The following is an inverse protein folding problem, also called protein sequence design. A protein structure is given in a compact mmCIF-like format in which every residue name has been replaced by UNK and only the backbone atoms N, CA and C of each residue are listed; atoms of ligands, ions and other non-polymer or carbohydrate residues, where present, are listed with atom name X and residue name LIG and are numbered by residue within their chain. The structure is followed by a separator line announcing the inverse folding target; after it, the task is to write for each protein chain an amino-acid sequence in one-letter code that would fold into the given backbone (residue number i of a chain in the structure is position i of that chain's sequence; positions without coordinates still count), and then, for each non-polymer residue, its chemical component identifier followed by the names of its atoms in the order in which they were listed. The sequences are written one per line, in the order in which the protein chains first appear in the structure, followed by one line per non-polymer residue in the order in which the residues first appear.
data_IF_579555444312
#
_entry.id   IF_579555444312
#
_cell.length_a   1.000
_cell.length_b   1.000
_cell.length_c   1.000
_cell.angle_alpha   90.00
_cell.angle_beta   90.00
_cell.angle_gamma   90.00
#
_symmetry.space_group_name_H-M   'P 1'
#
loop_
_entity.id
_entity.type
_entity.pdbx_description
1 polymer ?
#
# COMPACT_ATOMS: atom_id res chain seq x y z
N UNK A 1 25.29 -5.04 14.08
CA UNK A 1 23.75 -5.11 13.89
C UNK A 1 23.48 -3.22 13.18
N UNK A 2 24.47 -3.30 12.39
CA UNK A 2 24.44 -1.74 11.36
C UNK A 2 23.64 -1.69 10.29
N UNK A 3 22.90 -2.57 9.78
CA UNK A 3 21.95 -2.29 8.19
C UNK A 3 20.62 -2.63 8.44
N UNK A 4 19.84 -3.56 9.13
CA UNK A 4 18.45 -4.01 8.81
C UNK A 4 17.66 -2.64 8.92
N UNK A 5 18.10 -1.76 10.07
CA UNK A 5 17.30 -0.37 10.06
C UNK A 5 16.87 0.64 9.19
N UNK A 6 18.14 0.52 8.39
CA UNK A 6 18.01 1.24 7.26
C UNK A 6 17.06 0.72 5.95
N UNK A 7 17.21 -0.42 6.22
CA UNK A 7 16.56 -1.05 4.56
C UNK A 7 14.99 -1.30 5.45
N UNK A 8 14.71 -1.29 6.82
CA UNK A 8 13.87 -1.37 6.81
C UNK A 8 12.67 0.22 7.25
N UNK A 9 13.25 1.25 7.80
CA UNK A 9 13.40 2.22 7.13
C UNK A 9 12.99 3.21 5.97
N UNK A 10 13.53 2.73 4.60
CA UNK A 10 13.25 2.73 3.79
C UNK A 10 12.62 2.35 2.94
N UNK A 11 12.15 1.21 3.61
CA UNK A 11 10.80 0.62 3.11
C UNK A 11 9.19 1.05 3.86
N UNK A 12 9.44 1.17 4.96
CA UNK A 12 8.48 1.93 5.76
C UNK A 12 8.47 3.10 5.22
N UNK A 13 9.33 4.11 4.45
CA UNK A 13 8.77 5.47 3.69
C UNK A 13 8.67 5.20 2.03
N UNK A 14 9.08 4.01 1.85
CA UNK A 14 8.16 3.91 0.80
C UNK A 14 6.78 3.38 0.95
N UNK A 15 6.30 2.35 1.53
CA UNK A 15 5.33 2.24 1.90
C UNK A 15 3.70 3.79 2.49
N UNK A 16 4.40 4.07 2.91
CA UNK A 16 4.04 5.33 3.36
C UNK A 16 3.67 6.31 2.22
N UNK A 17 4.37 6.72 1.55
CA UNK A 17 4.58 7.69 0.36
C UNK A 17 3.54 7.11 -0.79
N UNK A 18 3.90 5.58 -0.96
CA UNK A 18 3.33 5.42 -2.18
C UNK A 18 1.85 4.66 -1.95
N UNK A 19 1.17 4.87 -0.75
CA UNK A 19 0.12 4.22 -0.26
C UNK A 19 -0.62 5.92 -0.19
N UNK A 20 0.14 6.83 0.36
CA UNK A 20 -0.50 8.58 0.46
C UNK A 20 -0.51 8.52 -1.68
N UNK A 21 0.44 8.75 -2.00
CA UNK A 21 0.29 8.75 -3.58
C UNK A 21 -0.65 8.36 -4.23
N UNK A 22 -1.10 7.26 -3.96
CA UNK A 22 -1.99 6.27 -4.50
C UNK A 22 -3.87 6.67 -3.95
N UNK A 23 -3.68 7.49 -2.67
CA UNK A 23 -4.72 7.80 -1.85
C UNK A 23 -5.09 9.33 -2.65
N UNK A 24 -4.06 9.84 -2.18
CA UNK A 24 -4.55 11.46 -3.50
C UNK A 24 -4.84 11.21 -4.86
N UNK A 25 -4.80 10.19 -5.69
CA UNK A 25 -4.34 9.66 -7.20
C UNK A 25 -5.58 9.56 -7.11
N UNK A 26 -6.43 8.61 -6.56
CA UNK A 26 -7.67 8.04 -5.96
C UNK A 26 -8.59 9.20 -5.73
N UNK A 27 -8.62 9.99 -4.69
CA UNK A 27 -9.16 11.38 -4.79
C UNK A 27 -9.40 11.96 -5.73
N UNK A 28 -8.34 12.35 -6.47
CA UNK A 28 -8.47 12.89 -8.02
C UNK A 28 -9.08 12.37 -8.83
N UNK A 29 -9.36 11.21 -8.75
CA UNK A 29 -9.86 10.40 -10.25
C UNK A 29 -10.99 9.65 -9.38
N UNK A 30 -11.61 9.92 -9.20
CA UNK A 30 -13.21 9.72 -8.05
C UNK A 30 -13.67 8.73 -8.80
N UNK A 31 -13.88 8.91 -10.45
CA UNK A 31 -14.66 8.49 -11.80
C UNK A 31 -14.05 6.92 -12.26
N UNK A 32 -12.61 7.36 -11.73
CA UNK A 32 -12.04 5.72 -12.54
C UNK A 32 -11.83 4.19 -11.28
N UNK A 33 -12.85 4.64 -10.05
CA UNK A 33 -12.14 3.88 -8.71
C UNK A 33 -14.36 3.57 -8.79
N UNK A 34 -14.30 2.21 -8.73
CA UNK A 34 -15.29 2.04 -7.85
C UNK A 34 -16.07 2.66 -6.82
N UNK A 35 -16.82 3.30 -6.40
CA UNK A 35 -17.20 4.22 -5.09
C UNK A 35 -17.62 2.95 -4.01
N UNK A 36 -16.95 3.49 -2.67
CA UNK A 36 -17.49 2.41 -2.01
C UNK A 36 -18.95 2.46 -1.36
N UNK A 37 -19.62 1.68 -0.53
CA UNK A 37 -21.15 1.69 -0.64
C UNK A 37 -21.17 3.18 0.10
N UNK A 38 -22.50 3.81 0.07
CA UNK A 38 -22.46 4.74 1.02
C UNK A 38 -23.17 4.65 2.35
N UNK A 39 -23.47 3.46 2.81
CA UNK A 39 -23.79 3.11 3.97
C UNK A 39 -22.81 2.37 5.17
N UNK A 40 -21.65 1.92 3.51
CA UNK A 40 -20.21 1.60 5.17
C UNK A 40 -19.49 3.11 5.28
N UNK A 41 -19.55 3.96 4.40
CA UNK A 41 -19.07 5.45 4.82
C UNK A 41 -19.55 6.11 5.97
N UNK A 42 -20.89 6.19 5.85
CA UNK A 42 -22.13 6.56 7.16
C UNK A 42 -22.23 5.85 8.19
N UNK A 43 -21.88 4.50 8.20
CA UNK A 43 -21.67 3.47 9.55
C UNK A 43 -20.03 4.16 9.66
N UNK A 44 -19.11 3.91 9.04
CA UNK A 44 -17.68 4.64 9.68
C UNK A 44 -17.82 5.93 10.47
N UNK A 45 -18.46 7.12 9.88
CA UNK A 45 -18.41 8.28 10.11
C UNK A 45 -19.58 7.78 11.63
N UNK A 46 -20.29 7.40 11.72
CA UNK A 46 -20.80 6.88 12.88
C UNK A 46 -20.29 6.42 14.35
N UNK A 47 -19.30 5.37 13.68
CA UNK A 47 -18.54 4.63 14.32
C UNK A 47 -17.44 5.26 15.05
N UNK A 48 -16.98 6.50 14.41
CA UNK A 48 -15.81 7.43 14.93
C UNK A 48 -16.24 8.33 15.35
N UNK A 49 -17.81 8.42 15.49
CA UNK A 49 -18.22 9.91 16.14
C UNK A 49 -18.33 11.22 15.50
N UNK A 50 -18.08 11.03 14.43
CA UNK A 50 -17.87 12.35 13.93
C UNK A 50 -18.81 13.31 14.06
N UNK A 51 -18.84 14.67 14.44
CA UNK A 51 -19.77 15.46 14.57
C UNK A 51 -19.52 16.44 13.06
N UNK A 52 -18.80 17.37 12.79
CA UNK A 52 -19.02 17.87 11.43
C UNK A 52 -18.17 17.09 9.82
N UNK A 53 -18.49 17.97 9.00
CA UNK A 53 -17.81 17.50 7.78
C UNK A 53 -16.58 17.10 7.75
N UNK A 54 -15.69 18.14 8.29
CA UNK A 54 -14.08 18.14 8.39
C UNK A 54 -13.50 16.47 8.88
N UNK A 55 -13.90 16.14 9.91
CA UNK A 55 -14.23 14.80 11.02
C UNK A 55 -13.95 14.16 9.78
N UNK A 56 -15.52 13.90 8.92
CA UNK A 56 -15.78 13.16 8.06
C UNK A 56 -14.94 12.30 6.99
N UNK A 57 -14.79 13.47 6.27
CA UNK A 57 -13.70 13.91 5.21
C UNK A 57 -12.01 13.21 5.83
N UNK A 58 -11.90 13.36 7.47
CA UNK A 58 -10.99 12.71 7.75
C UNK A 58 -11.12 11.12 7.64
N UNK A 59 -11.96 10.84 8.14
CA UNK A 59 -12.41 9.17 8.00
C UNK A 59 -12.47 8.69 6.54
N UNK A 60 -12.67 9.14 5.52
CA UNK A 60 -12.96 9.04 4.54
C UNK A 60 -11.39 8.74 3.75
N UNK A 61 -10.04 9.91 3.80
CA UNK A 61 -9.52 9.83 3.86
C UNK A 61 -8.17 8.51 4.33
N UNK A 62 -8.99 8.47 5.87
CA UNK A 62 -7.95 7.33 6.65
C UNK A 62 -8.41 6.16 6.08
N UNK A 63 -9.63 5.55 5.68
CA UNK A 63 -10.36 4.49 5.10
C UNK A 63 -9.26 4.19 3.72
N UNK A 64 -9.36 5.69 2.86
CA UNK A 64 -8.78 5.33 1.91
C UNK A 64 -7.23 4.75 1.60
N UNK A 65 -6.73 5.68 2.56
CA UNK A 65 -5.33 5.53 3.07
C UNK A 65 -4.80 4.18 3.29
N UNK A 66 -5.91 3.33 4.41
CA UNK A 66 -5.58 2.00 4.89
C UNK A 66 -5.75 1.10 3.67
N UNK A 67 -6.61 1.47 3.04
CA UNK A 67 -6.82 0.76 1.73
C UNK A 67 -5.64 0.79 0.58
N UNK A 68 -4.78 1.79 0.53
CA UNK A 68 -4.10 1.65 -0.22
C UNK A 68 -2.65 1.49 0.37
N UNK A 69 -2.39 0.86 1.38
CA UNK A 69 -1.45 0.47 2.02
C UNK A 69 -1.64 -1.43 1.71
N UNK A 70 -2.45 -1.37 2.33
CA UNK A 70 -2.80 -2.45 2.11
C UNK A 70 -2.39 -3.03 0.22
N UNK A 71 -2.68 -2.45 -0.60
CA UNK A 71 -2.60 -2.40 -1.91
C UNK A 71 -0.73 -2.49 -2.08
N UNK A 72 -0.11 -1.39 -1.99
CA UNK A 72 1.02 -0.72 -1.88
C UNK A 72 1.81 -2.56 -1.60
N UNK A 73 1.49 -2.41 -0.23
CA UNK A 73 1.97 -3.44 1.08
C UNK A 73 2.44 -5.01 0.09
N UNK A 74 0.79 -5.33 -0.69
CA UNK A 74 0.87 -6.77 -1.01
C UNK A 74 1.68 -6.39 -2.43
N UNK A 75 1.42 -5.39 -2.83
CA UNK A 75 2.50 -5.08 -4.87
C UNK A 75 3.64 -5.46 -4.47
N UNK A 76 4.41 -4.42 -3.81
CA UNK A 76 5.44 -4.59 -3.15
C UNK A 76 6.15 -6.14 -2.90
N UNK A 77 5.63 -6.54 -1.84
CA UNK A 77 5.86 -8.23 -1.50
C UNK A 77 6.01 -8.98 -2.70
N UNK A 78 5.17 -8.77 -3.73
CA UNK A 78 4.60 -9.81 -4.64
C UNK A 78 6.21 -9.14 -5.83
N UNK A 79 6.52 -7.91 -5.95
CA UNK A 79 8.17 -7.60 -6.58
C UNK A 79 9.15 -8.20 -5.94
N UNK A 80 8.81 -7.79 -4.56
CA UNK A 80 9.83 -8.56 -4.44
C UNK A 80 10.29 -10.24 -3.84
N UNK A 81 8.82 -10.79 -4.24
CA UNK A 81 9.17 -12.09 -4.45
C UNK A 81 9.32 -12.86 -5.55
N UNK A 82 8.91 -11.94 -6.48
CA UNK A 82 9.52 -12.38 -7.82
C UNK A 82 10.74 -12.29 -8.10
N UNK A 83 11.65 -10.95 -7.97
CA UNK A 83 12.56 -10.77 -8.02
C UNK A 83 13.75 -11.60 -7.45
N UNK A 84 13.64 -12.50 -5.91
CA UNK A 84 13.94 -13.54 -5.44
C UNK A 84 13.85 -14.00 -6.23
N UNK A 85 12.54 -14.73 -6.52
CA UNK A 85 12.46 -15.73 -7.60
C UNK A 85 13.23 -16.28 -8.88
N UNK A 86 13.40 -14.95 -9.50
CA UNK A 86 14.06 -14.56 -10.88
C UNK A 86 15.91 -15.10 -10.37
N UNK A 87 16.37 -14.22 -9.22
CA UNK A 87 17.49 -14.32 -9.10
C UNK A 87 17.92 -15.83 -8.62
N UNK A 88 17.14 -16.54 -7.98
CA UNK A 88 17.03 -17.88 -7.60
C UNK A 88 17.08 -18.96 -8.72
N UNK A 89 16.49 -18.48 -9.59
CA UNK A 89 16.45 -18.97 -11.23
C UNK A 89 17.70 -19.00 -12.18
N UNK A 90 18.40 -18.13 -12.18
CA UNK A 90 19.53 -17.25 -12.60
C UNK A 90 21.01 -17.50 -12.02
N UNK A 91 20.79 -18.00 -10.57
CA UNK A 91 22.07 -18.76 -9.95
C UNK A 91 21.67 -20.27 -10.41
N UNK A 92 20.73 -20.42 -9.98
CA UNK A 92 20.78 -22.42 -10.43
C UNK A 92 21.25 -22.59 -12.13
N UNK A 93 20.64 -21.59 -12.61
CA UNK A 93 21.56 -21.87 -14.27
C UNK A 93 23.00 -21.32 -14.64
N UNK A 94 23.77 -20.57 -13.68
CA UNK A 94 25.03 -20.64 -13.73
C UNK A 94 25.27 -21.44 -13.25
N UNK A 95 25.11 -22.64 -11.86
CA UNK A 95 25.72 -24.02 -11.18
C UNK A 95 25.56 -24.84 -12.15
N UNK A 96 24.50 -24.95 -12.95
CA UNK A 96 24.57 -25.93 -14.24
C UNK A 96 25.47 -25.91 -15.51
N UNK A 97 25.82 -24.68 -15.41
CA UNK A 97 26.80 -24.28 -16.32
C UNK A 97 28.25 -24.30 -16.09
N UNK A 98 28.98 -24.29 -14.65
CA UNK A 98 30.12 -24.64 -14.41
C UNK A 98 30.24 -26.32 -14.75
N UNK A 99 31.51 -26.32 -15.70
CA UNK A 99 32.25 -27.35 -15.73
C UNK A 99 32.54 -27.80 -14.99
#
# INVERSE_FOLDING_TARGET
MKSKLGGAGLLATWLVVAAWGLNDWWGAHLDNVPKPPEALGSWLTQLAGAINAEEAGDIDFLFGFAIALVIVSTLTWLLLAAFRYGRSRVQRSREKAAP
#
